data_IF_863580473734
#
_entry.id   IF_863580473734
#
_cell.length_a   1.000
_cell.length_b   1.000
_cell.length_c   1.000
_cell.angle_alpha   90.00
_cell.angle_beta   90.00
_cell.angle_gamma   90.00
#
_symmetry.space_group_name_H-M   'P 1'
#
loop_
_entity.id
_entity.type
_entity.pdbx_description
1 polymer ?
#
# COMPACT_ATOMS: atom_id res chain seq x y z
N UNK A 1 -4.80 17.77 24.38
CA UNK A 1 -3.68 16.92 24.60
C UNK A 1 -3.91 15.19 24.13
N UNK A 2 -4.56 15.47 23.01
CA UNK A 2 -4.51 14.54 21.79
C UNK A 2 -3.65 14.35 20.31
N UNK A 3 -3.52 15.94 20.61
CA UNK A 3 -2.78 15.94 19.50
C UNK A 3 -1.20 16.27 18.99
N UNK A 4 -0.80 15.46 19.89
CA UNK A 4 0.75 15.37 20.18
C UNK A 4 1.05 13.67 19.48
N UNK A 5 -0.31 12.52 20.00
CA UNK A 5 -0.18 11.14 19.77
C UNK A 5 -0.56 10.53 18.40
N UNK A 6 -1.27 11.67 17.40
CA UNK A 6 -1.98 11.26 16.22
C UNK A 6 -0.32 11.56 15.65
N UNK A 7 0.53 12.46 15.96
CA UNK A 7 1.25 13.11 14.87
C UNK A 7 2.41 11.62 15.24
N UNK A 8 2.91 11.71 16.25
CA UNK A 8 3.67 10.34 16.84
C UNK A 8 3.41 8.86 16.05
N UNK A 9 2.19 8.97 15.77
CA UNK A 9 1.72 7.51 14.98
C UNK A 9 1.75 7.85 13.34
N UNK A 10 1.80 9.18 13.13
CA UNK A 10 1.91 9.53 11.44
C UNK A 10 3.45 9.41 11.37
N UNK A 11 4.34 10.14 11.90
CA UNK A 11 6.01 9.78 12.32
C UNK A 11 6.53 8.14 12.35
N UNK A 12 5.52 7.31 12.96
CA UNK A 12 5.70 6.03 13.42
C UNK A 12 5.61 4.93 12.23
N UNK A 13 4.76 5.41 11.24
CA UNK A 13 3.93 4.88 10.21
C UNK A 13 5.24 5.18 8.86
N UNK A 14 5.47 6.14 8.36
CA UNK A 14 6.36 6.43 7.51
C UNK A 14 7.42 6.17 7.79
N UNK A 15 8.37 5.89 9.60
CA UNK A 15 9.86 5.17 10.05
C UNK A 15 9.69 3.88 10.03
N UNK A 16 8.54 2.89 9.84
CA UNK A 16 8.04 1.62 9.88
C UNK A 16 8.12 1.60 8.32
N UNK A 17 7.92 1.97 7.75
CA UNK A 17 8.04 1.61 5.79
C UNK A 17 9.45 2.29 5.60
N UNK A 18 10.16 2.96 6.45
CA UNK A 18 11.77 3.12 6.06
C UNK A 18 12.68 2.45 6.62
N UNK A 19 12.04 1.87 7.81
CA UNK A 19 13.12 0.93 8.40
C UNK A 19 12.38 -0.50 7.62
N UNK A 20 11.30 -0.83 7.24
CA UNK A 20 11.32 -2.02 6.51
C UNK A 20 11.88 -2.12 4.88
N UNK A 21 11.97 -0.47 4.18
CA UNK A 21 13.07 -0.93 3.19
C UNK A 21 14.16 -1.07 3.24
N UNK A 22 14.60 -0.52 4.65
CA UNK A 22 16.02 -0.80 5.25
C UNK A 22 16.36 -2.36 5.96
N UNK A 23 15.44 -3.29 6.21
CA UNK A 23 15.00 -4.59 6.70
C UNK A 23 15.32 -5.26 5.68
N UNK A 24 14.51 -5.08 4.58
CA UNK A 24 14.58 -5.57 3.43
C UNK A 24 15.40 -6.24 2.28
N UNK A 25 16.04 -4.65 2.32
CA UNK A 25 17.54 -4.26 1.38
C UNK A 25 18.92 -5.30 2.35
N UNK A 26 18.89 -5.84 3.29
CA UNK A 26 19.76 -6.62 4.14
C UNK A 26 19.56 -7.43 4.20
N UNK A 27 18.21 -8.06 4.38
CA UNK A 27 18.17 -9.49 4.91
C UNK A 27 17.84 -10.34 4.14
N UNK A 28 17.37 -10.44 3.02
CA UNK A 28 17.17 -11.67 2.21
C UNK A 28 15.59 -12.19 3.46
N UNK A 29 14.93 -11.37 4.32
CA UNK A 29 13.82 -12.15 5.26
C UNK A 29 12.37 -11.46 4.83
N UNK A 30 12.40 -11.26 3.60
CA UNK A 30 11.25 -10.74 3.36
C UNK A 30 9.59 -11.12 3.42
N UNK A 31 9.74 -12.29 3.88
CA UNK A 31 8.89 -13.25 4.69
C UNK A 31 7.94 -12.93 6.05
N UNK A 32 9.05 -12.77 6.94
CA UNK A 32 8.80 -11.79 8.06
C UNK A 32 7.88 -10.63 7.95
N UNK A 33 8.09 -10.11 7.32
CA UNK A 33 7.80 -7.99 7.02
C UNK A 33 6.56 -8.66 5.94
N UNK A 34 6.38 -9.76 5.14
CA UNK A 34 4.72 -9.87 4.79
C UNK A 34 4.09 -10.17 6.20
N UNK A 35 4.22 -11.12 6.91
CA UNK A 35 3.82 -11.69 7.94
C UNK A 35 3.15 -10.40 8.91
N UNK A 36 4.22 -9.35 9.11
CA UNK A 36 3.52 -8.11 9.83
C UNK A 36 2.60 -7.13 9.27
N UNK A 37 2.86 -6.87 8.00
CA UNK A 37 2.01 -6.38 7.16
C UNK A 37 1.08 -6.68 7.00
N UNK A 38 0.87 -8.15 6.83
CA UNK A 38 -0.84 -9.18 6.67
C UNK A 38 -1.82 -8.74 7.84
N UNK A 39 -0.73 -8.93 9.39
CA UNK A 39 -1.38 -8.24 10.43
C UNK A 39 -1.93 -7.47 10.61
N UNK A 40 -1.22 -6.23 10.23
CA UNK A 40 -1.45 -4.81 9.97
C UNK A 40 -3.02 -4.39 9.51
N UNK A 41 -3.03 -5.31 8.31
CA UNK A 41 -4.37 -5.19 7.20
C UNK A 41 -4.80 -5.26 7.37
N UNK A 42 -5.10 -6.76 8.01
CA UNK A 42 -6.10 -7.46 8.89
C UNK A 42 -6.60 -6.46 10.06
N UNK A 43 -6.22 -5.96 10.93
CA UNK A 43 -6.69 -4.96 11.78
C UNK A 43 -7.21 -3.58 10.87
N UNK A 44 -6.58 -3.08 10.16
CA UNK A 44 -6.79 -1.93 9.14
C UNK A 44 -6.32 -2.07 7.44
N UNK A 45 -7.79 -2.30 6.98
CA UNK A 45 -7.41 -2.96 5.73
C UNK A 45 -7.35 -1.75 4.99
N UNK A 46 -7.90 -0.61 5.71
CA UNK A 46 -7.87 0.97 5.00
C UNK A 46 -6.82 1.71 4.69
N UNK A 47 -5.69 0.94 5.22
CA UNK A 47 -4.70 1.48 5.73
C UNK A 47 -3.33 1.64 3.91
N UNK A 48 -3.69 2.17 3.19
CA UNK A 48 -3.43 1.70 2.39
C UNK A 48 -1.70 2.13 2.07
N UNK A 49 -0.80 2.91 2.76
CA UNK A 49 0.54 2.59 2.43
C UNK A 49 1.05 1.34 2.87
N UNK A 50 0.74 0.96 3.59
CA UNK A 50 1.16 -0.37 3.92
C UNK A 50 0.71 -1.41 2.81
N UNK A 51 0.11 -1.49 2.43
CA UNK A 51 -0.97 -2.51 1.54
C UNK A 51 -0.92 -2.01 -0.18
N UNK A 52 0.38 -0.78 -0.17
CA UNK A 52 1.21 -0.84 -1.55
C UNK A 52 2.28 -1.14 -1.28
N UNK A 53 3.04 -1.37 -0.16
CA UNK A 53 3.94 -1.93 0.12
C UNK A 53 4.43 -3.14 0.37
N UNK A 54 2.81 -3.86 0.83
CA UNK A 54 2.56 -5.11 0.95
C UNK A 54 2.15 -6.04 -0.79
N UNK A 55 1.83 -5.20 -1.27
CA UNK A 55 1.53 -5.61 -2.92
C UNK A 55 3.10 -5.51 -3.45
N UNK A 56 3.96 -5.02 -3.52
CA UNK A 56 5.29 -4.99 -4.11
C UNK A 56 5.79 -5.49 -3.59
N UNK A 57 5.91 -6.25 -2.42
CA UNK A 57 7.06 -7.38 -1.94
C UNK A 57 6.12 -8.81 -2.56
N UNK A 58 4.68 -8.77 -2.73
CA UNK A 58 4.09 -9.89 -3.17
C UNK A 58 4.14 -10.32 -4.35
N UNK A 59 4.62 -8.66 -5.40
CA UNK A 59 4.95 -8.99 -6.76
C UNK A 59 6.22 -9.77 -6.92
N UNK A 60 7.55 -8.79 -5.60
CA UNK A 60 8.96 -9.29 -5.89
C UNK A 60 9.24 -11.02 -5.63
N UNK A 61 8.07 -11.50 -5.07
CA UNK A 61 8.35 -13.18 -4.73
C UNK A 61 7.24 -13.65 -5.48
N UNK A 62 6.94 -13.28 -6.83
CA UNK A 62 6.12 -13.93 -7.78
C UNK A 62 4.47 -14.34 -7.33
N UNK A 63 4.20 -13.27 -6.07
CA UNK A 63 3.37 -13.85 -5.43
C UNK A 63 1.93 -12.54 -5.57
N UNK A 64 1.40 -12.33 -6.65
CA UNK A 64 0.53 -10.91 -6.83
C UNK A 64 -0.56 -11.19 -6.29
N UNK A 65 -1.46 -12.53 -6.27
CA UNK A 65 -2.56 -12.20 -6.09
C UNK A 65 -2.79 -12.30 -4.27
N UNK A 66 -2.07 -12.55 -3.08
CA UNK A 66 -2.09 -11.94 -1.93
C UNK A 66 -2.18 -10.67 -2.08
N UNK A 67 -1.68 -10.07 -2.51
CA UNK A 67 -1.62 -8.21 -2.79
C UNK A 67 -3.34 -7.78 -3.24
N UNK A 68 -3.84 -8.63 -4.10
CA UNK A 68 -5.12 -8.55 -4.93
C UNK A 68 -6.41 -9.23 -3.83
N UNK A 69 -5.75 -9.91 -2.79
CA UNK A 69 -6.58 -10.68 -1.71
C UNK A 69 -6.65 -9.48 -0.72
N UNK A 70 -5.25 -8.43 -0.55
CA UNK A 70 -5.62 -7.58 0.88
C UNK A 70 -6.12 -6.83 0.36
N UNK A 71 -6.31 -6.47 -1.33
CA UNK A 71 -7.15 -5.28 -1.86
C UNK A 71 -8.56 -5.42 -2.11
N UNK A 72 -8.91 -6.72 -2.39
CA UNK A 72 -10.21 -6.47 -1.98
C UNK A 72 -11.01 -6.86 -0.21
N UNK A 73 -10.23 -7.54 0.45
CA UNK A 73 -10.58 -7.25 2.06
C UNK A 73 -10.28 -6.15 1.67
N UNK A 74 -9.90 -4.52 1.60
CA UNK A 74 -9.93 -3.47 1.86
C UNK A 74 -11.09 -2.93 1.14
N UNK A 75 -12.06 -3.44 0.31
CA UNK A 75 -13.16 -3.05 -0.11
C UNK A 75 -14.23 -3.50 0.24
N UNK A 76 -13.91 -4.61 0.82
CA UNK A 76 -15.33 -5.59 1.43
C UNK A 76 -15.15 -4.75 2.96
N UNK A 77 -14.16 -4.76 3.58
CA UNK A 77 -14.65 -3.58 4.91
C UNK A 77 -14.84 -2.37 4.44
N UNK A 78 -14.95 -1.96 3.27
CA UNK A 78 -15.39 -0.13 3.49
C UNK A 78 -15.71 -0.07 1.88
N UNK A 79 -16.62 -0.40 1.70
CA UNK A 79 -17.28 -0.46 -0.34
C UNK A 79 -17.03 1.02 -0.39
N UNK A 80 -16.59 2.45 -0.11
CA UNK A 80 -16.76 3.52 -0.20
C UNK A 80 -14.81 3.89 -0.17
N UNK A 81 -14.43 2.72 -0.50
CA UNK A 81 -12.79 2.91 -0.37
C UNK A 81 -12.13 3.19 -1.78
N UNK A 82 -13.25 2.69 -3.23
CA UNK A 82 -12.82 3.13 -4.47
C UNK A 82 -13.03 4.73 -4.47
N UNK A 83 -13.60 5.48 -3.72
CA UNK A 83 -13.01 6.72 -3.77
C UNK A 83 -11.55 7.29 -3.40
N UNK A 84 -11.01 6.64 -2.49
CA UNK A 84 -9.94 7.27 -1.65
C UNK A 84 -8.87 7.16 -2.63
N UNK A 85 -8.07 7.99 -2.85
CA UNK A 85 -6.74 8.25 -3.39
C UNK A 85 -6.01 7.00 -3.45
N UNK A 86 -5.74 6.67 -1.99
CA UNK A 86 -4.37 5.07 -1.91
C UNK A 86 -5.42 3.69 -1.78
N UNK A 87 -6.23 3.54 -2.45
CA UNK A 87 -7.29 2.52 -2.85
C UNK A 87 -6.86 2.55 -4.46
N UNK A 88 -7.38 3.72 -5.54
CA UNK A 88 -7.23 3.95 -6.59
C UNK A 88 -5.85 4.12 -6.68
N UNK A 89 -4.78 3.80 -6.09
CA UNK A 89 -3.28 3.84 -5.83
C UNK A 89 -2.80 2.36 -5.85
N UNK A 90 -3.06 1.85 -4.95
CA UNK A 90 -2.93 0.29 -4.61
C UNK A 90 -3.46 -0.49 -6.04
N UNK A 91 -4.43 -0.13 -6.24
CA UNK A 91 -5.49 -0.94 -7.53
C UNK A 91 -4.45 -0.83 -9.07
N UNK A 92 -3.83 0.78 -9.31
CA UNK A 92 -3.18 0.78 -10.36
C UNK A 92 -1.94 -0.13 -10.09
N UNK A 93 -0.99 0.08 -8.58
CA UNK A 93 -0.48 -1.21 -8.48
C UNK A 93 -0.37 -2.14 -9.18
N UNK A 94 -1.12 -3.20 -8.63
CA UNK A 94 -1.68 -4.28 -8.93
C UNK A 94 -1.59 -4.10 -10.71
N UNK A 95 -2.65 -3.92 -11.16
CA UNK A 95 -2.52 -3.82 -12.79
C UNK A 95 -1.37 -3.28 -13.35
N UNK A 96 -0.75 -2.77 -13.31
CA UNK A 96 0.47 -2.45 -13.40
C UNK A 96 1.08 -3.50 -12.94
N UNK A 97 1.28 -4.10 -12.10
CA UNK A 97 2.27 -5.83 -11.95
C UNK A 97 1.69 -6.79 -12.60
N UNK A 98 0.53 -6.65 -12.94
CA UNK A 98 0.37 -7.91 -13.48
C UNK A 98 -0.28 -7.71 -15.55
N UNK A 99 0.64 -6.57 -15.67
CA UNK A 99 0.61 -6.16 -17.07
C UNK A 99 -0.56 -5.40 -18.26
N UNK A 100 -1.04 -4.90 -16.98
CA UNK A 100 -2.29 -3.97 -17.92
C UNK A 100 -2.64 -2.82 -17.56
N UNK A 101 -0.80 -2.01 -18.24
CA UNK A 101 -0.46 -0.95 -17.79
C UNK A 101 -1.73 0.38 -18.22
N UNK A 102 -2.57 0.18 -19.35
CA UNK A 102 -3.99 0.87 -19.63
C UNK A 102 -4.70 1.33 -18.25
N UNK A 103 -5.33 0.02 -17.69
CA UNK A 103 -6.32 0.16 -16.72
C UNK A 103 -5.09 0.71 -15.38
N UNK A 104 -4.11 0.64 -15.35
CA UNK A 104 -2.52 1.24 -14.22
C UNK A 104 -2.91 2.72 -13.99
N UNK A 105 -2.78 2.73 -15.13
CA UNK A 105 -3.36 4.56 -15.81
C UNK A 105 -4.36 5.07 -15.51
N UNK A 106 -5.23 4.73 -15.76
CA UNK A 106 -6.78 4.85 -15.02
C UNK A 106 -6.90 4.93 -13.73
N UNK A 107 -6.45 3.98 -12.93
CA UNK A 107 -6.39 4.36 -11.64
C UNK A 107 -5.15 5.28 -10.89
N UNK A 108 -3.99 5.38 -11.42
CA UNK A 108 -3.76 6.60 -10.98
C UNK A 108 -3.91 8.04 -10.77
N UNK A 109 -4.34 7.77 -12.46
CA UNK A 109 -5.27 8.99 -12.85
C UNK A 109 -6.36 9.86 -11.84
N UNK A 110 -6.68 8.45 -11.13
CA UNK A 110 -8.16 8.87 -10.34
C UNK A 110 -7.07 9.43 -8.78
N UNK A 111 -5.77 8.57 -8.63
CA UNK A 111 -5.07 9.27 -6.87
C UNK A 111 -4.03 10.47 -7.61
N UNK A 112 -4.38 10.69 -8.55
CA UNK A 112 -3.28 11.75 -9.19
C UNK A 112 -3.43 13.26 -8.60
N UNK A 113 -4.75 13.95 -8.29
CA UNK A 113 -4.95 14.76 -7.44
C UNK A 113 -4.89 15.31 -6.36
N UNK A 114 -4.69 13.84 -5.57
CA UNK A 114 -4.50 14.22 -4.15
C UNK A 114 -2.63 14.54 -3.64
N UNK A 115 -3.11 15.18 -2.85
CA UNK A 115 -1.54 15.98 -2.01
C UNK A 115 -0.23 14.61 -1.35
N UNK A 116 -1.24 13.62 -1.54
CA UNK A 116 -0.35 12.43 -0.81
C UNK A 116 -0.21 11.24 -1.68
N UNK A 117 -1.19 11.10 -2.55
CA UNK A 117 -0.65 10.01 -3.31
C UNK A 117 -0.58 10.54 -4.32
N UNK A 118 -0.32 11.87 -5.25
CA UNK A 118 -0.75 12.22 -6.76
C UNK A 118 0.83 12.93 -6.87
N UNK A 119 1.45 13.29 -5.56
CA UNK A 119 2.69 14.10 -5.99
C UNK A 119 3.94 13.75 -5.34
N UNK A 120 3.92 12.61 -3.86
CA UNK A 120 4.91 12.04 -3.45
C UNK A 120 5.22 10.69 -4.04
N UNK A 121 4.59 9.66 -4.83
CA UNK A 121 4.78 8.56 -5.43
C UNK A 121 4.50 8.97 -7.09
N UNK A 122 5.05 10.20 -8.05
CA UNK A 122 4.88 9.99 -9.34
C UNK A 122 5.80 8.90 -9.63
N UNK A 123 5.49 7.68 -9.99
CA UNK A 123 6.12 6.57 -11.23
C UNK A 123 5.68 6.95 -12.34
N UNK A 124 5.56 8.39 -12.70
CA UNK A 124 5.25 8.34 -14.49
C UNK A 124 5.81 9.96 -14.35
#
# INVERSE_FOLDING_TARGET
MQLQVSHWNKINLQQIAILLADLMYQKNEGEEAMKHFAQLLERNPSHYHALARYIELCWRRGNIELGEKMLRNALESNPRATVDAGFNFCKGLIEWYTGEPNSALQAFNRARRDLEWGRGHCII
#
